data_IF_147274772509
#
_entry.id   IF_147274772509
#
_cell.length_a   1.000
_cell.length_b   1.000
_cell.length_c   1.000
_cell.angle_alpha   90.00
_cell.angle_beta   90.00
_cell.angle_gamma   90.00
#
_symmetry.space_group_name_H-M   'P 1'
#
loop_
_entity.id
_entity.type
_entity.pdbx_description
1 polymer ?
#
# COMPACT_ATOMS: atom_id res chain seq x y z
N UNK A 1 17.02 2.14 24.84
CA UNK A 1 15.36 1.31 24.78
C UNK A 1 14.68 2.05 23.36
N UNK A 2 15.11 0.88 22.32
CA UNK A 2 14.16 1.03 21.04
C UNK A 2 12.81 1.38 21.31
N UNK A 3 12.08 2.48 21.33
CA UNK A 3 10.27 2.52 21.29
C UNK A 3 10.21 2.90 19.50
N UNK A 4 9.51 1.02 19.60
CA UNK A 4 8.85 0.46 18.57
C UNK A 4 7.20 1.48 18.55
N UNK A 5 7.52 2.68 18.06
CA UNK A 5 5.78 3.19 17.64
C UNK A 5 4.98 2.49 16.49
N UNK A 6 4.04 1.99 16.82
CA UNK A 6 3.13 1.03 15.94
C UNK A 6 2.18 2.01 16.05
N UNK A 7 2.32 2.37 14.51
CA UNK A 7 1.54 3.16 13.94
C UNK A 7 0.11 2.69 13.66
N UNK A 8 -1.08 3.27 13.78
CA UNK A 8 -2.47 3.16 14.18
C UNK A 8 -2.42 3.03 12.05
N UNK A 9 -3.60 2.06 11.67
CA UNK A 9 -4.01 1.70 10.26
C UNK A 9 -5.09 2.55 10.11
N UNK A 10 -5.17 3.52 8.91
CA UNK A 10 -6.61 4.66 8.88
C UNK A 10 -7.42 3.98 8.50
N UNK A 11 -8.79 4.58 8.96
CA UNK A 11 -9.65 3.67 8.65
C UNK A 11 -10.35 3.32 6.78
N UNK A 12 -10.18 4.74 6.42
CA UNK A 12 -10.20 4.72 5.00
C UNK A 12 -9.72 3.63 4.22
N UNK A 13 -8.18 3.92 4.75
CA UNK A 13 -7.21 2.42 4.06
C UNK A 13 -7.94 1.31 4.53
N UNK A 14 -8.30 0.62 5.83
CA UNK A 14 -8.74 -0.05 5.97
C UNK A 14 -9.99 -0.61 5.43
N UNK A 15 -10.85 0.05 5.15
CA UNK A 15 -11.87 0.25 4.02
C UNK A 15 -11.37 -0.41 2.39
N UNK A 16 -10.68 0.59 1.91
CA UNK A 16 -10.00 0.53 0.74
C UNK A 16 -9.23 -1.37 0.51
N UNK A 17 -8.08 -1.58 1.17
CA UNK A 17 -8.05 -3.11 1.67
C UNK A 17 -8.96 -3.88 1.85
N UNK A 18 -9.85 -3.80 2.47
CA UNK A 18 -11.30 -5.05 2.42
C UNK A 18 -11.85 -4.65 0.59
N UNK A 19 -12.42 -3.98 0.35
CA UNK A 19 -12.25 -3.36 -0.85
C UNK A 19 -11.56 -4.37 -1.81
N UNK A 20 -10.41 -4.09 -2.17
CA UNK A 20 -8.97 -4.55 -2.49
C UNK A 20 -9.05 -6.55 -2.46
N UNK A 21 -9.18 -7.17 -1.06
CA UNK A 21 -9.53 -7.66 -1.20
C UNK A 21 -10.69 -8.55 -1.51
N UNK A 22 -11.41 -7.91 -1.44
CA UNK A 22 -13.71 -8.63 -2.17
C UNK A 22 -13.21 -8.08 -3.56
N UNK A 23 -12.64 -7.71 -4.30
CA UNK A 23 -12.62 -7.77 -5.54
C UNK A 23 -12.13 -9.00 -6.50
N UNK A 24 -13.00 -9.11 -7.58
CA UNK A 24 -13.65 -10.04 -8.00
C UNK A 24 -12.55 -9.88 -9.71
N UNK A 25 -11.76 -8.42 -9.43
CA UNK A 25 -11.06 -8.83 -11.07
C UNK A 25 -9.75 -9.28 -11.22
N UNK A 26 -9.63 -9.99 -12.36
CA UNK A 26 -8.44 -10.56 -12.35
C UNK A 26 -7.17 -9.69 -12.59
N UNK A 27 -7.24 -8.43 -12.69
CA UNK A 27 -6.05 -7.74 -12.67
C UNK A 27 -4.84 -7.68 -12.09
N UNK A 28 -3.59 -7.31 -12.05
CA UNK A 28 -2.61 -6.95 -10.89
C UNK A 28 -3.05 -5.62 -10.47
N UNK A 29 -3.02 -5.71 -9.57
CA UNK A 29 -3.26 -4.48 -8.79
C UNK A 29 -2.23 -4.68 -7.34
N UNK A 30 -1.87 -3.17 -7.09
CA UNK A 30 -1.26 -2.77 -6.28
C UNK A 30 -1.67 -1.25 -5.11
N UNK A 31 -1.15 -1.57 -4.01
CA UNK A 31 -1.59 -0.18 -2.74
C UNK A 31 -0.48 0.10 -2.56
N UNK A 32 -0.06 1.51 -2.40
CA UNK A 32 1.04 1.89 -1.85
C UNK A 32 0.84 2.53 -0.63
N UNK A 33 1.76 2.08 0.69
CA UNK A 33 0.85 2.92 1.91
C UNK A 33 2.39 3.56 2.46
N UNK A 34 2.31 4.87 3.08
CA UNK A 34 2.94 5.32 3.88
C UNK A 34 2.58 5.41 5.11
N UNK A 35 4.29 5.65 5.92
CA UNK A 35 3.70 6.39 7.15
C UNK A 35 3.27 7.99 7.17
N UNK A 36 2.18 8.24 7.49
CA UNK A 36 2.18 9.83 8.10
C UNK A 36 3.15 10.00 9.78
N UNK A 37 4.51 10.70 9.57
CA UNK A 37 5.05 10.79 10.83
C UNK A 37 4.41 11.62 11.81
N UNK A 38 3.76 12.54 10.74
CA UNK A 38 2.71 13.81 12.05
C UNK A 38 2.38 13.30 12.89
N UNK A 39 0.90 12.45 12.03
CA UNK A 39 -0.06 11.80 12.84
C UNK A 39 -0.14 10.33 13.06
N UNK A 40 1.06 9.43 13.32
CA UNK A 40 1.70 8.72 13.36
C UNK A 40 0.47 7.60 12.96
N UNK A 41 -0.21 7.97 11.79
CA UNK A 41 -0.99 6.63 11.28
C UNK A 41 -0.32 6.44 9.55
N UNK A 42 -0.81 5.12 8.81
CA UNK A 42 -0.78 4.40 7.83
C UNK A 42 -1.62 5.25 6.84
N UNK A 43 -1.52 5.94 6.02
CA UNK A 43 -2.39 6.11 5.22
C UNK A 43 -2.10 5.48 3.65
N UNK A 44 -3.32 5.90 3.00
CA UNK A 44 -3.02 5.25 1.35
C UNK A 44 -1.82 6.59 0.67
N UNK A 45 -1.09 6.25 -0.36
CA UNK A 45 -0.20 6.67 -1.11
C UNK A 45 -1.05 7.00 -2.02
N UNK A 46 -0.82 6.05 -2.67
CA UNK A 46 -1.47 5.15 -4.46
C UNK A 46 -2.11 4.10 -4.50
N UNK A 47 -3.02 4.23 -5.37
CA UNK A 47 -3.68 2.84 -5.77
C UNK A 47 -3.80 2.39 -7.07
N UNK A 48 -3.02 1.28 -7.89
CA UNK A 48 -2.54 0.89 -9.07
C UNK A 48 -3.81 -0.13 -9.28
N UNK A 49 -4.19 -0.01 -10.14
CA UNK A 49 -5.25 -0.99 -11.25
C UNK A 49 -4.41 -1.27 -12.27
N UNK A 50 -4.37 -2.55 -12.75
CA UNK A 50 -4.05 -3.23 -13.90
C UNK A 50 -2.31 -3.06 -14.09
N UNK A 51 -1.52 -3.30 -12.68
CA UNK A 51 -0.21 -2.74 -12.64
C UNK A 51 1.28 -3.93 -13.02
N UNK A 52 1.73 -3.96 -13.80
CA UNK A 52 2.84 -5.05 -13.81
C UNK A 52 3.51 -5.22 -12.64
N UNK A 53 4.40 -6.00 -12.46
CA UNK A 53 5.54 -6.01 -11.20
C UNK A 53 6.76 -5.09 -11.89
N UNK A 54 6.83 -5.64 -13.16
CA UNK A 54 7.83 -4.46 -13.80
C UNK A 54 7.63 -2.84 -13.81
N UNK A 55 6.68 -2.64 -14.22
CA UNK A 55 6.04 -1.44 -13.92
C UNK A 55 5.68 -0.84 -12.52
N UNK A 56 5.59 -1.45 -11.35
CA UNK A 56 5.53 -1.35 -10.04
C UNK A 56 6.78 -0.79 -9.45
N UNK A 57 7.66 -2.03 -9.61
CA UNK A 57 9.41 -1.04 -9.78
C UNK A 57 9.80 -0.17 -9.90
N UNK A 58 9.03 0.47 -11.28
CA UNK A 58 9.52 1.63 -11.92
C UNK A 58 8.81 2.68 -10.95
N UNK A 59 7.75 2.83 -10.84
CA UNK A 59 6.87 3.65 -9.37
C UNK A 59 7.44 4.08 -8.43
N UNK A 60 8.42 2.44 -7.82
CA UNK A 60 8.78 2.65 -6.15
C UNK A 60 9.69 3.95 -6.72
N UNK A 61 10.00 4.80 -5.87
CA UNK A 61 11.19 5.78 -5.59
C UNK A 61 12.05 4.72 -4.90
N UNK A 62 13.50 4.85 -5.85
CA UNK A 62 14.88 4.05 -5.24
C UNK A 62 15.63 4.62 -3.97
N UNK A 63 14.59 5.99 -2.95
CA UNK A 63 15.31 6.67 -2.23
C UNK A 63 14.88 6.55 -0.61
N UNK A 64 13.26 6.14 -0.98
CA UNK A 64 12.22 5.95 0.31
C UNK A 64 11.30 4.76 0.08
N UNK A 65 11.91 4.13 1.99
CA UNK A 65 10.95 2.74 2.08
C UNK A 65 9.69 3.24 1.83
N UNK A 66 9.15 2.53 0.86
CA UNK A 66 7.69 2.21 0.84
C UNK A 66 7.25 1.07 0.31
N UNK A 67 6.03 0.72 1.53
CA UNK A 67 5.33 -0.51 1.60
C UNK A 67 4.04 -0.88 0.37
N UNK A 68 4.75 -1.39 -0.41
CA UNK A 68 3.78 -2.08 -1.42
C UNK A 68 3.39 -3.01 -0.94
N UNK A 69 2.03 -2.76 -1.48
CA UNK A 69 0.61 -4.30 -1.02
C UNK A 69 0.64 -4.79 -2.71
N UNK A 70 0.95 -5.74 -2.91
CA UNK A 70 0.52 -6.17 -4.14
C UNK A 70 -0.55 -7.21 -4.09
N UNK A 71 -1.49 -7.49 -5.11
CA UNK A 71 -1.98 -9.18 -4.95
C UNK A 71 -1.60 -9.31 -7.10
N UNK A 72 -1.09 -10.50 -6.44
CA UNK A 72 -0.23 -11.28 -7.99
C UNK A 72 -1.25 -12.38 -8.03
N UNK A 73 -2.37 -12.29 -8.61
CA UNK A 73 -3.00 -13.49 -9.27
C UNK A 73 -2.12 -14.37 -10.50
N UNK A 74 -1.56 -15.71 -9.37
CA UNK A 74 -1.08 -16.58 -10.07
C UNK A 74 -1.72 -17.38 -11.14
#
# INVERSE_FOLDING_TARGET
>A
SDSLVVCDVDPDLRERLKKFRFRKETNNAAILMKIDKEKQLVVLEEEFEDVSPDDLQNELPERQPRYPYTRCSV
#
